data_IF_240274685180
#
_entry.id   IF_240274685180
#
_cell.length_a   1.000
_cell.length_b   1.000
_cell.length_c   1.000
_cell.angle_alpha   90.00
_cell.angle_beta   90.00
_cell.angle_gamma   90.00
#
_symmetry.space_group_name_H-M   'P 1'
#
loop_
_entity.id
_entity.type
_entity.pdbx_description
1 polymer ?
#
# COMPACT_ATOMS: atom_id res chain seq x y z
N UNK A 1 -16.61 17.04 -41.83
CA UNK A 1 -15.43 16.36 -41.36
C UNK A 1 -16.68 15.53 -39.69
N UNK A 2 -16.98 14.15 -40.19
CA UNK A 2 -17.20 13.58 -38.85
C UNK A 2 -16.23 13.83 -37.60
N UNK A 3 -17.16 14.04 -36.70
CA UNK A 3 -16.19 13.54 -35.48
C UNK A 3 -16.00 12.26 -34.93
N UNK A 4 -14.90 11.74 -34.60
CA UNK A 4 -15.10 10.14 -34.18
C UNK A 4 -15.32 10.65 -33.27
N UNK A 5 -16.30 9.51 -32.87
CA UNK A 5 -16.75 9.21 -31.31
C UNK A 5 -15.84 8.44 -30.72
N UNK A 6 -15.47 9.14 -29.54
CA UNK A 6 -14.89 7.84 -28.71
C UNK A 6 -15.01 7.23 -28.29
N UNK A 7 -14.12 6.00 -28.47
CA UNK A 7 -14.32 4.82 -27.61
C UNK A 7 -15.00 4.56 -26.70
N UNK A 8 -15.68 3.78 -25.66
CA UNK A 8 -15.61 3.50 -23.96
C UNK A 8 -14.16 3.28 -23.43
N UNK A 9 -13.60 3.16 -23.91
CA UNK A 9 -12.18 2.80 -23.74
C UNK A 9 -11.26 3.77 -23.48
N UNK A 10 -11.05 4.96 -24.37
CA UNK A 10 -10.80 6.09 -24.76
C UNK A 10 -11.59 7.44 -23.76
N UNK A 11 -12.64 6.95 -23.50
CA UNK A 11 -13.14 7.65 -22.53
C UNK A 11 -12.82 7.51 -20.81
N UNK A 12 -13.02 6.20 -20.62
CA UNK A 12 -12.45 5.90 -19.72
C UNK A 12 -11.01 5.86 -18.97
N UNK A 13 -9.96 5.95 -20.61
CA UNK A 13 -8.53 6.44 -20.11
C UNK A 13 -8.46 7.93 -19.49
N UNK A 14 -9.47 8.58 -20.07
CA UNK A 14 -9.87 10.48 -19.83
C UNK A 14 -9.85 10.15 -18.26
N UNK A 15 -10.95 9.50 -18.09
CA UNK A 15 -11.95 9.78 -16.83
C UNK A 15 -10.36 9.53 -15.44
N UNK A 16 -9.96 8.40 -15.82
CA UNK A 16 -8.92 7.99 -15.07
C UNK A 16 -8.46 9.10 -14.32
N UNK A 17 -7.92 9.82 -15.56
CA UNK A 17 -6.68 10.43 -15.54
C UNK A 17 -7.25 11.48 -15.13
N UNK A 18 -8.37 12.19 -14.50
CA UNK A 18 -8.95 13.28 -14.41
C UNK A 18 -8.81 12.38 -12.60
N UNK A 19 -9.54 11.92 -12.72
CA UNK A 19 -9.78 11.24 -11.07
C UNK A 19 -9.13 11.17 -10.40
N UNK A 20 -7.51 10.38 -10.60
CA UNK A 20 -6.06 9.94 -10.31
C UNK A 20 -5.33 12.00 -10.00
N UNK A 21 -6.02 12.43 -11.21
CA UNK A 21 -4.90 13.87 -11.17
C UNK A 21 -5.30 14.46 -9.78
N UNK A 22 -6.80 14.68 -9.59
CA UNK A 22 -7.57 15.20 -8.41
C UNK A 22 -7.52 14.79 -7.53
N UNK A 23 -7.32 13.45 -7.14
CA UNK A 23 -7.28 12.90 -5.61
C UNK A 23 -5.94 12.58 -5.60
N UNK A 24 -4.81 13.10 -6.12
CA UNK A 24 -3.51 13.06 -5.84
C UNK A 24 -3.30 14.29 -5.29
N UNK A 25 -3.99 15.51 -5.46
CA UNK A 25 -3.78 16.43 -5.34
C UNK A 25 -4.61 17.00 -3.90
N UNK A 26 -6.07 16.33 -4.14
CA UNK A 26 -6.51 15.97 -2.72
C UNK A 26 -6.14 15.22 -1.15
N UNK A 27 -5.40 13.87 -1.63
CA UNK A 27 -4.43 13.60 -0.82
C UNK A 27 -3.39 13.77 0.06
N UNK A 28 -2.74 14.37 -0.92
CA UNK A 28 -1.39 15.07 -0.86
C UNK A 28 -1.76 16.70 0.10
N UNK A 29 -2.35 17.21 -0.03
CA UNK A 29 -2.65 18.58 0.45
C UNK A 29 -3.58 18.58 1.51
N UNK A 30 -4.71 17.69 1.36
CA UNK A 30 -6.30 18.19 2.24
C UNK A 30 -6.78 17.07 2.60
N UNK A 31 -6.47 15.82 2.79
CA UNK A 31 -6.74 14.62 3.49
C UNK A 31 -7.94 14.77 4.26
N UNK A 32 -7.22 15.68 5.44
CA UNK A 32 -7.98 16.09 6.16
C UNK A 32 -9.62 17.10 6.29
N UNK A 33 -9.49 17.37 5.17
CA UNK A 33 -10.39 18.11 4.83
C UNK A 33 -11.84 17.77 5.24
N UNK A 34 -12.15 17.06 4.80
CA UNK A 34 -13.18 16.11 5.36
C UNK A 34 -13.81 16.17 6.75
N UNK A 35 -14.30 16.49 7.34
CA UNK A 35 -14.35 16.86 8.87
C UNK A 35 -16.00 15.42 9.51
N UNK A 36 -15.78 15.67 10.52
CA UNK A 36 -17.00 14.49 11.28
C UNK A 36 -18.48 15.09 10.69
N UNK A 37 -18.03 16.42 11.36
CA UNK A 37 -19.85 16.97 11.21
C UNK A 37 -20.46 17.25 9.94
N UNK A 38 -19.58 17.48 9.20
CA UNK A 38 -20.08 17.01 7.24
C UNK A 38 -21.13 16.05 7.30
N UNK A 39 -20.25 14.86 8.02
CA UNK A 39 -20.48 13.95 7.27
C UNK A 39 -22.20 13.33 8.43
N UNK A 40 -21.98 13.38 9.45
CA UNK A 40 -22.74 13.87 10.46
C UNK A 40 -24.39 14.55 9.89
N UNK A 41 -24.20 15.62 9.21
CA UNK A 41 -24.97 16.55 9.25
C UNK A 41 -26.02 15.74 7.68
N UNK A 42 -24.73 15.17 6.55
CA UNK A 42 -25.63 14.52 5.42
C UNK A 42 -26.64 13.51 5.85
N UNK A 43 -25.49 12.39 6.79
CA UNK A 43 -26.48 11.29 7.41
C UNK A 43 -27.82 11.53 7.63
N UNK A 44 -27.36 12.95 8.68
CA UNK A 44 -28.98 13.18 9.48
C UNK A 44 -30.06 13.67 8.07
N UNK A 45 -29.57 14.87 7.41
CA UNK A 45 -30.46 15.88 6.68
C UNK A 45 -30.78 14.38 5.67
N UNK A 46 -30.49 14.35 4.81
CA UNK A 46 -30.63 13.55 3.55
C UNK A 46 -30.94 11.62 4.16
N UNK A 47 -30.65 11.32 5.08
CA UNK A 47 -30.68 9.96 5.20
C UNK A 47 -30.25 8.83 4.68
N UNK A 48 -28.72 9.66 4.25
CA UNK A 48 -27.21 8.94 3.61
C UNK A 48 -26.94 8.13 4.89
N UNK A 49 -26.22 6.73 3.85
CA UNK A 49 -25.13 6.40 5.19
C UNK A 49 -23.49 6.72 4.86
N UNK A 50 -22.51 6.70 6.28
CA UNK A 50 -21.60 7.44 6.35
C UNK A 50 -20.92 7.02 4.66
N UNK A 51 -20.37 6.41 4.15
CA UNK A 51 -20.21 6.17 3.10
C UNK A 51 -20.48 6.85 1.72
N UNK A 52 -21.84 6.90 1.44
CA UNK A 52 -22.72 7.88 0.56
C UNK A 52 -22.25 9.44 0.70
N UNK A 53 -22.59 10.04 2.07
CA UNK A 53 -22.29 10.85 2.70
C UNK A 53 -20.67 11.67 2.13
N UNK A 54 -19.81 10.49 2.66
CA UNK A 54 -18.23 11.00 2.39
C UNK A 54 -18.03 10.85 0.52
N UNK A 55 -18.41 10.01 -0.47
CA UNK A 55 -18.99 10.27 -1.55
C UNK A 55 -19.15 11.56 -1.91
N UNK A 56 -19.96 12.09 -1.50
CA UNK A 56 -20.64 13.43 -1.62
C UNK A 56 -19.71 14.41 -1.66
N UNK A 57 -18.84 13.96 -0.48
CA UNK A 57 -18.43 15.28 0.63
C UNK A 57 -17.04 15.31 -0.70
N UNK A 58 -16.51 14.20 -0.72
CA UNK A 58 -15.13 13.54 -1.29
C UNK A 58 -15.34 14.94 -2.75
N UNK A 59 -16.42 14.45 -3.67
CA UNK A 59 -17.05 14.17 -5.09
C UNK A 59 -16.61 16.49 -4.70
N UNK A 60 -17.33 16.94 -3.83
CA UNK A 60 -17.13 18.66 -3.43
C UNK A 60 -15.97 18.89 -3.18
N UNK A 61 -14.93 18.13 -2.78
CA UNK A 61 -13.62 18.79 -2.11
C UNK A 61 -12.77 18.24 -3.01
N UNK A 62 -12.89 17.38 -4.30
CA UNK A 62 -12.52 17.71 -4.99
C UNK A 62 -12.53 18.12 -6.70
N UNK A 63 -13.82 19.17 -6.80
CA UNK A 63 -14.49 19.77 -7.62
C UNK A 63 -15.20 19.20 -8.49
N UNK A 64 -15.67 18.21 -8.50
CA UNK A 64 -15.84 17.69 -9.30
C UNK A 64 -17.76 18.31 -9.34
N UNK A 65 -17.97 18.49 -10.59
CA UNK A 65 -19.41 19.52 -10.86
C UNK A 65 -20.15 18.35 -11.04
N UNK A 66 -21.00 17.31 -10.31
CA UNK A 66 -22.08 16.70 -10.83
C UNK A 66 -23.25 16.89 -11.20
N UNK A 67 -23.34 18.46 -11.15
CA UNK A 67 -25.22 19.11 -11.34
C UNK A 67 -25.14 19.40 -13.03
N UNK A 68 -24.00 20.02 -13.24
CA UNK A 68 -23.76 20.87 -14.81
C UNK A 68 -22.95 20.19 -15.56
N UNK A 69 -21.97 19.44 -15.28
CA UNK A 69 -20.97 18.63 -15.62
C UNK A 69 -21.11 16.86 -15.74
N UNK A 70 -22.05 16.64 -17.23
CA UNK A 70 -22.10 15.55 -17.35
C UNK A 70 -21.58 14.21 -16.97
N UNK A 71 -19.92 14.51 -17.57
CA UNK A 71 -18.79 14.01 -17.25
C UNK A 71 -18.49 13.54 -15.77
N UNK A 72 -18.63 14.73 -15.10
CA UNK A 72 -18.24 14.68 -13.59
C UNK A 72 -19.26 13.87 -13.25
N UNK A 73 -20.52 14.19 -13.76
CA UNK A 73 -21.72 13.08 -12.60
C UNK A 73 -21.67 11.54 -13.43
N UNK A 74 -21.26 11.16 -14.53
CA UNK A 74 -20.35 9.98 -14.92
C UNK A 74 -19.26 9.67 -14.53
N UNK A 75 -18.54 10.30 -13.84
CA UNK A 75 -17.07 10.32 -13.24
C UNK A 75 -17.77 9.22 -11.67
N UNK A 76 -18.76 10.15 -10.66
CA UNK A 76 -19.15 10.20 -9.42
C UNK A 76 -19.76 8.42 -9.46
N UNK A 77 -20.73 8.68 -10.67
CA UNK A 77 -22.01 7.43 -10.72
C UNK A 77 -21.14 6.19 -10.97
N UNK A 78 -19.70 6.10 -11.70
CA UNK A 78 -19.06 4.80 -12.20
C UNK A 78 -17.93 4.69 -11.46
N UNK A 79 -17.48 5.11 -10.34
CA UNK A 79 -16.38 5.02 -9.79
C UNK A 79 -16.42 5.42 -8.24
N UNK A 80 -17.38 6.47 -7.67
CA UNK A 80 -17.38 6.43 -6.59
C UNK A 80 -18.03 5.29 -5.54
N UNK A 81 -18.89 4.31 -5.72
CA UNK A 81 -19.39 3.53 -5.04
C UNK A 81 -18.78 2.75 -4.88
N UNK A 82 -17.66 2.37 -5.48
CA UNK A 82 -16.49 1.10 -5.75
C UNK A 82 -15.15 1.52 -4.99
N UNK A 83 -15.12 3.06 -5.07
CA UNK A 83 -13.83 3.78 -4.71
C UNK A 83 -13.42 4.07 -3.22
N UNK A 84 -14.76 4.46 -2.59
CA UNK A 84 -14.50 5.01 -1.11
C UNK A 84 -15.28 3.69 -0.38
N UNK A 85 -14.70 3.62 1.17
CA UNK A 85 -15.36 2.85 2.09
C UNK A 85 -14.60 3.35 3.19
N UNK A 86 -15.83 3.50 4.31
CA UNK A 86 -15.68 3.08 5.39
C UNK A 86 -15.46 1.99 6.20
N UNK A 87 -13.75 1.92 6.30
CA UNK A 87 -13.11 1.09 7.70
C UNK A 87 -13.44 0.77 8.58
N UNK A 88 -13.21 -0.40 9.46
CA UNK A 88 -12.95 -0.98 10.77
C UNK A 88 -11.54 -0.95 11.17
N UNK A 89 -11.02 0.15 12.57
CA UNK A 89 -10.31 0.08 12.74
C UNK A 89 -9.98 -1.15 13.55
N UNK A 90 -10.66 -2.18 14.05
CA UNK A 90 -10.69 -3.63 14.49
C UNK A 90 -9.98 -4.49 13.41
N UNK A 91 -10.32 -4.19 12.44
CA UNK A 91 -9.76 -4.96 11.00
C UNK A 91 -8.35 -4.92 11.06
N UNK A 92 -8.02 -4.15 11.54
CA UNK A 92 -6.40 -3.34 11.83
C UNK A 92 -5.60 -4.14 12.75
N UNK A 93 -6.43 -3.47 14.00
CA UNK A 93 -5.96 -3.86 15.33
C UNK A 93 -6.01 -5.01 15.91
N UNK A 94 -6.42 -5.77 15.46
CA UNK A 94 -6.84 -7.47 15.51
C UNK A 94 -5.57 -8.38 14.36
N UNK A 95 -4.64 -7.52 14.21
CA UNK A 95 -3.67 -8.11 12.83
C UNK A 95 -2.19 -8.69 14.01
N UNK A 96 -1.70 -9.84 13.92
CA UNK A 96 -1.04 -10.59 14.73
C UNK A 96 0.75 -9.56 15.20
N UNK A 97 0.91 -8.28 13.77
CA UNK A 97 1.88 -7.82 13.95
C UNK A 97 1.81 -6.69 14.61
N UNK A 98 0.54 -5.82 14.87
CA UNK A 98 -0.08 -5.36 15.87
C UNK A 98 0.34 -5.98 17.52
N UNK A 99 -0.06 -6.83 17.60
CA UNK A 99 -0.41 -7.52 18.67
C UNK A 99 0.61 -8.00 19.09
N UNK A 100 1.36 -8.34 18.64
CA UNK A 100 3.02 -8.93 18.86
C UNK A 100 3.98 -7.77 19.05
N UNK A 101 4.06 -7.08 17.91
CA UNK A 101 5.09 -6.31 18.12
C UNK A 101 4.82 -4.63 18.57
N UNK A 102 5.64 -4.29 19.34
CA UNK A 102 5.35 -3.10 20.48
C UNK A 102 6.72 -2.21 19.83
N UNK A 103 6.67 -0.63 19.22
CA UNK A 103 7.24 -0.09 18.38
C UNK A 103 7.54 1.29 19.31
N UNK A 104 8.88 0.97 20.00
CA UNK A 104 8.68 2.38 21.38
C UNK A 104 8.89 3.46 20.26
N UNK A 105 8.44 4.85 20.77
CA UNK A 105 9.09 6.08 20.37
C UNK A 105 10.41 6.39 20.84
N UNK A 106 11.34 6.31 19.83
CA UNK A 106 12.72 6.00 19.90
C UNK A 106 13.41 6.81 18.64
N UNK A 107 14.64 7.69 18.72
CA UNK A 107 15.36 8.25 18.10
C UNK A 107 16.73 7.34 17.68
N UNK A 108 17.69 7.21 16.53
CA UNK A 108 18.19 6.85 16.61
C UNK A 108 18.94 6.88 15.29
N UNK A 109 20.35 8.14 15.65
CA UNK A 109 20.56 8.57 13.99
C UNK A 109 20.08 9.12 13.85
N UNK A 110 19.58 9.06 12.20
CA UNK A 110 18.81 10.20 11.34
C UNK A 110 17.03 9.31 11.34
N UNK A 111 17.34 8.11 12.39
CA UNK A 111 15.78 7.35 12.14
C UNK A 111 14.77 7.76 13.26
N UNK A 112 13.96 7.50 13.25
CA UNK A 112 13.09 8.10 14.37
C UNK A 112 11.61 7.26 14.45
N UNK A 113 11.89 6.25 15.24
CA UNK A 113 10.37 5.29 15.79
C UNK A 113 8.95 5.94 16.28
N UNK A 114 8.53 6.07 15.92
CA UNK A 114 7.59 7.03 16.34
C UNK A 114 6.06 6.28 15.75
N UNK A 115 4.44 6.37 16.60
CA UNK A 115 3.59 6.73 15.62
C UNK A 115 2.90 7.80 15.25
N UNK A 116 1.96 7.58 14.12
CA UNK A 116 1.54 8.64 13.53
C UNK A 116 -0.30 7.65 13.71
N UNK A 117 -1.41 8.81 13.05
CA UNK A 117 -2.56 8.73 13.06
C UNK A 117 -2.86 8.89 11.98
N UNK A 118 -4.58 8.50 11.74
CA UNK A 118 -5.11 8.96 10.77
C UNK A 118 -5.95 9.35 11.55
N UNK A 119 -6.77 11.06 11.63
CA UNK A 119 -7.62 11.72 12.01
C UNK A 119 -8.92 10.65 11.64
N UNK A 120 -10.48 10.98 12.66
CA UNK A 120 -11.44 10.37 11.69
C UNK A 120 -11.96 11.34 10.79
N UNK A 121 -12.46 10.83 9.74
CA UNK A 121 -12.96 10.86 8.33
C UNK A 121 -11.28 11.46 7.27
N UNK A 122 -10.57 11.06 7.82
CA UNK A 122 -9.04 11.51 7.01
C UNK A 122 -9.35 10.65 6.09
N UNK A 123 -9.04 11.14 4.72
CA UNK A 123 -8.76 10.08 3.61
C UNK A 123 -7.61 9.25 3.39
N UNK A 124 -7.41 8.18 3.58
CA UNK A 124 -6.07 7.59 2.48
C UNK A 124 -6.02 6.52 1.30
N UNK A 125 -4.92 6.24 0.61
CA UNK A 125 -5.30 4.88 -0.13
C UNK A 125 -5.25 3.81 0.75
N UNK A 126 -6.44 2.90 0.50
CA UNK A 126 -5.84 1.18 1.62
C UNK A 126 -5.58 0.56 1.05
N UNK A 127 -5.19 0.27 -0.87
CA UNK A 127 -4.98 -1.09 -1.06
C UNK A 127 -4.76 -0.40 -2.80
N UNK A 128 -4.29 -1.31 -3.41
CA UNK A 128 -4.19 -1.33 -4.72
C UNK A 128 -5.39 -0.71 -5.67
N UNK A 129 -5.89 -0.12 -6.67
CA UNK A 129 -6.39 0.33 -7.51
C UNK A 129 -7.13 -1.20 -8.07
N UNK A 130 -8.74 -1.44 -8.44
CA UNK A 130 -9.05 -2.03 -8.79
C UNK A 130 -9.24 -1.32 -9.91
N UNK A 131 -8.58 -2.84 -11.21
CA UNK A 131 -8.53 -2.66 -12.95
C UNK A 131 -9.48 -3.36 -13.25
N UNK A 132 -10.37 -2.86 -14.02
CA UNK A 132 -11.84 -3.17 -14.62
C UNK A 132 -11.22 -3.74 -16.00
N UNK A 133 -12.10 -4.63 -16.62
CA UNK A 133 -12.05 -5.05 -18.21
C UNK A 133 -12.60 -4.11 -19.35
N UNK A 134 -13.16 -3.47 -18.78
CA UNK A 134 -13.78 -1.83 -19.64
C UNK A 134 -12.59 -1.14 -19.38
N UNK A 135 -11.64 -0.89 -19.04
CA UNK A 135 -10.56 0.38 -18.78
C UNK A 135 -11.03 1.04 -17.58
N UNK A 136 -11.90 1.31 -16.52
CA UNK A 136 -12.00 1.59 -15.70
C UNK A 136 -10.57 1.49 -14.59
N UNK A 137 -10.10 2.25 -13.97
CA UNK A 137 -8.95 1.95 -13.20
C UNK A 137 -9.57 2.94 -11.92
N UNK A 138 -10.08 1.92 -10.86
CA UNK A 138 -10.79 2.62 -9.65
C UNK A 138 -9.65 2.55 -8.27
N UNK A 139 -9.30 4.37 -8.20
CA UNK A 139 -8.63 4.12 -6.63
C UNK A 139 -9.80 3.67 -5.21
N UNK A 140 -8.63 3.26 -4.41
CA UNK A 140 -9.43 2.80 -3.32
C UNK A 140 -8.72 3.56 -2.14
N UNK A 141 -10.02 4.44 -1.72
CA UNK A 141 -9.85 5.40 -1.04
C UNK A 141 -10.80 5.21 0.78
N UNK A 142 -9.86 5.01 1.66
CA UNK A 142 -10.53 4.70 2.63
C UNK A 142 -10.31 5.94 3.79
N UNK A 143 -11.64 5.62 4.57
CA UNK A 143 -11.40 6.48 5.85
C UNK A 143 -11.71 5.47 7.21
N UNK A 144 -11.78 6.40 8.03
CA UNK A 144 -12.26 5.61 9.33
C UNK A 144 -13.01 6.56 10.01
N UNK A 145 -14.26 6.46 10.39
CA UNK A 145 -14.65 6.87 11.77
C UNK A 145 -14.46 6.96 13.03
N UNK A 146 -13.52 6.87 13.18
CA UNK A 146 -12.61 6.85 14.80
C UNK A 146 -11.09 7.20 14.41
N UNK A 147 -10.16 7.48 15.17
CA UNK A 147 -8.89 7.93 15.06
C UNK A 147 -8.11 6.06 15.24
N UNK A 148 -7.39 5.97 14.52
CA UNK A 148 -6.65 4.99 14.10
C UNK A 148 -4.76 5.06 14.27
N UNK A 149 -4.39 4.55 15.05
CA UNK A 149 -2.58 5.10 15.34
C UNK A 149 -2.03 3.55 14.76
N UNK A 150 -0.77 3.95 14.06
CA UNK A 150 0.07 2.98 13.19
C UNK A 150 1.32 3.11 13.58
N UNK A 151 2.42 1.83 13.54
CA UNK A 151 3.61 2.52 13.48
C UNK A 151 4.20 2.97 12.76
N UNK A 152 5.40 4.25 12.58
CA UNK A 152 6.50 4.90 11.43
C UNK A 152 7.77 4.62 11.95
N UNK A 153 8.58 4.59 11.15
CA UNK A 153 9.89 5.67 10.96
C UNK A 153 10.19 6.40 9.97
N UNK A 154 10.53 7.25 10.61
CA UNK A 154 10.55 8.55 9.66
C UNK A 154 12.11 8.85 9.67
N UNK A 155 12.68 9.52 8.32
CA UNK A 155 14.46 9.38 8.40
C UNK A 155 14.52 10.85 8.15
N UNK A 156 15.06 11.56 9.08
CA UNK A 156 15.34 13.01 9.03
C UNK A 156 13.84 13.52 8.92
N UNK A 157 12.80 13.24 9.66
CA UNK A 157 11.46 14.06 9.64
C UNK A 157 10.75 13.68 8.17
N UNK A 158 11.35 13.12 7.59
CA UNK A 158 10.06 12.08 6.49
C UNK A 158 9.68 10.89 6.61
N UNK A 159 8.51 10.49 6.16
CA UNK A 159 8.23 9.24 6.25
C UNK A 159 9.25 8.16 5.31
N UNK A 160 9.54 6.82 6.07
CA UNK A 160 10.21 6.10 5.31
C UNK A 160 9.18 4.96 5.09
N UNK A 161 9.23 4.12 6.70
CA UNK A 161 8.47 3.23 6.56
C UNK A 161 7.55 3.45 7.07
N UNK A 162 5.95 2.72 7.25
CA UNK A 162 5.00 2.85 7.83
C UNK A 162 4.23 1.34 7.73
N UNK A 163 3.13 0.96 8.60
CA UNK A 163 1.99 0.06 8.80
C UNK A 163 1.03 0.32 8.53
N UNK A 164 0.06 0.51 7.29
CA UNK A 164 -1.14 1.43 7.15
C UNK A 164 -1.82 0.58 6.75
N UNK A 165 -3.07 0.78 6.30
CA UNK A 165 -4.09 -0.25 6.12
C UNK A 165 -3.84 -0.44 4.47
N UNK A 166 -3.45 0.61 3.82
CA UNK A 166 -2.07 0.20 2.49
C UNK A 166 -1.30 -0.95 2.71
N UNK A 167 -0.39 -0.58 3.08
CA UNK A 167 0.45 -1.72 3.18
C UNK A 167 0.09 -3.55 3.61
N UNK A 168 -0.59 -3.38 4.85
CA UNK A 168 -1.11 -4.56 5.46
C UNK A 168 -2.23 -5.17 4.07
N UNK A 169 -3.14 -4.51 3.73
CA UNK A 169 -4.00 -5.04 2.15
C UNK A 169 -3.39 -5.30 1.09
N UNK A 170 -2.24 -4.17 0.77
CA UNK A 170 -1.19 -4.82 -0.24
C UNK A 170 -0.50 -6.06 -0.55
N UNK A 171 -0.11 -6.29 1.02
CA UNK A 171 1.27 -7.55 1.36
C UNK A 171 0.14 -8.71 1.80
N UNK A 172 -1.25 -8.62 1.65
CA UNK A 172 -2.01 -9.93 2.12
C UNK A 172 -1.92 -10.89 1.09
N UNK A 173 -2.13 -10.64 -0.09
CA UNK A 173 -1.91 -11.63 -1.52
C UNK A 173 -0.45 -12.45 -1.36
N UNK A 174 0.66 -11.60 -1.33
CA UNK A 174 2.21 -12.19 -1.19
C UNK A 174 1.99 -12.59 0.17
N UNK A 175 1.86 -12.42 0.90
CA UNK A 175 2.06 -13.39 2.03
C UNK A 175 0.83 -14.72 1.97
N UNK A 176 -0.06 -14.44 1.60
CA UNK A 176 -1.11 -15.87 1.37
C UNK A 176 -0.10 -17.37 0.87
N UNK A 177 0.46 -16.73 -0.35
CA UNK A 177 1.03 -17.35 -1.18
C UNK A 177 2.61 -17.83 -0.79
N UNK A 178 3.24 -17.05 -0.12
CA UNK A 178 4.34 -17.52 0.41
C UNK A 178 4.69 -18.46 1.06
N UNK A 179 5.24 -19.32 0.60
CA UNK A 179 5.84 -20.93 1.26
C UNK A 179 7.35 -21.12 1.02
N UNK A 180 7.56 -22.58 1.76
CA UNK A 180 9.11 -23.04 1.93
C UNK A 180 10.15 -21.90 1.96
N UNK A 181 10.95 -21.76 0.71
CA UNK A 181 12.47 -20.78 1.56
C UNK A 181 12.20 -19.61 1.00
N UNK A 182 11.81 -18.47 1.63
CA UNK A 182 11.36 -17.22 1.15
C UNK A 182 12.63 -16.42 0.91
N UNK A 183 12.40 -15.62 -0.09
CA UNK A 183 13.55 -14.55 -0.42
C UNK A 183 12.62 -13.22 -0.19
N UNK A 184 12.72 -12.12 0.24
CA UNK A 184 12.34 -10.80 0.56
C UNK A 184 13.36 -9.84 0.15
N UNK A 185 12.78 -8.84 -0.80
CA UNK A 185 14.15 -7.57 -0.80
C UNK A 185 13.76 -6.23 -0.28
N UNK A 186 14.01 -5.85 0.96
CA UNK A 186 13.64 -4.84 1.49
C UNK A 186 13.08 -5.79 2.95
N UNK A 187 13.66 -4.70 4.12
CA UNK A 187 12.96 -5.23 5.44
C UNK A 187 12.15 -4.52 5.94
N UNK A 188 12.20 -3.09 6.15
CA UNK A 188 11.01 -2.07 6.32
C UNK A 188 11.25 -1.83 8.12
N UNK A 189 9.26 -2.20 8.14
CA UNK A 189 9.68 -2.77 10.02
C UNK A 189 9.39 -4.22 10.13
N UNK A 190 9.73 -5.00 8.89
CA UNK A 190 9.48 -6.74 8.88
C UNK A 190 8.55 -6.67 9.11
N UNK A 191 7.10 -6.48 8.56
CA UNK A 191 5.59 -7.23 8.35
C UNK A 191 5.83 -8.16 7.79
N UNK A 192 6.01 -7.72 6.52
CA UNK A 192 6.20 -8.95 5.33
C UNK A 192 6.76 -9.90 6.10
N UNK A 193 8.17 -9.60 6.46
CA UNK A 193 8.81 -10.72 7.09
C UNK A 193 8.19 -11.79 8.78
N UNK A 194 7.77 -11.00 9.40
CA UNK A 194 7.01 -11.45 10.32
C UNK A 194 6.02 -12.28 10.15
N UNK A 195 4.88 -11.91 9.55
CA UNK A 195 3.75 -12.16 8.91
C UNK A 195 4.24 -14.17 8.01
N UNK A 196 5.43 -14.18 6.96
CA UNK A 196 5.57 -14.61 6.51
C UNK A 196 6.34 -16.46 7.59
N UNK A 197 6.91 -15.52 8.64
CA UNK A 197 7.88 -15.90 9.37
C UNK A 197 6.85 -17.61 10.46
N UNK A 198 5.42 -16.67 10.89
CA UNK A 198 4.38 -17.42 11.13
C UNK A 198 3.44 -18.40 10.56
N UNK A 199 4.09 -18.74 8.95
CA UNK A 199 3.68 -19.75 8.35
C UNK A 199 4.32 -21.15 9.08
N UNK A 200 3.28 -22.05 8.90
CA UNK A 200 3.86 -23.84 9.19
C UNK A 200 4.59 -24.23 7.51
N UNK A 201 4.42 -23.36 6.77
CA UNK A 201 4.61 -23.93 5.14
C UNK A 201 5.53 -23.13 5.06
N UNK A 202 6.28 -22.81 5.82
CA UNK A 202 7.50 -21.45 5.59
C UNK A 202 8.59 -22.20 6.43
N UNK A 203 9.70 -22.45 5.57
CA UNK A 203 10.67 -22.75 6.35
C UNK A 203 12.33 -22.33 6.57
N UNK A 204 12.30 -21.13 5.52
CA UNK A 204 13.40 -19.65 6.11
C UNK A 204 12.96 -18.62 5.69
N UNK A 205 13.19 -17.28 5.97
CA UNK A 205 13.14 -16.21 5.37
C UNK A 205 14.24 -15.33 5.19
N UNK A 206 14.60 -15.53 4.20
CA UNK A 206 16.05 -14.11 3.94
C UNK A 206 15.36 -13.02 3.70
N UNK A 207 15.96 -11.70 4.36
CA UNK A 207 15.66 -10.59 4.09
C UNK A 207 17.08 -9.97 3.62
N UNK A 208 17.02 -9.40 2.47
CA UNK A 208 18.29 -8.75 1.88
C UNK A 208 17.89 -6.95 1.88
N UNK A 209 18.52 -6.30 3.08
CA UNK A 209 18.61 -4.87 3.01
C UNK A 209 20.16 -4.42 3.00
N UNK A 210 19.97 -3.50 2.61
CA UNK A 210 21.08 -2.36 2.46
C UNK A 210 21.49 -1.35 3.73
N UNK A 211 20.49 -1.43 4.23
CA UNK A 211 20.51 0.07 5.18
C UNK A 211 21.47 -0.66 6.46
N UNK A 212 22.06 -0.88 7.24
CA UNK A 212 23.26 -1.32 8.31
C UNK A 212 22.32 -0.54 9.53
N UNK A 213 21.67 0.61 9.13
CA UNK A 213 21.07 0.96 10.50
C UNK A 213 20.10 0.58 10.39
N UNK A 214 19.02 0.42 9.23
CA UNK A 214 17.64 -0.25 9.10
C UNK A 214 17.85 -1.78 9.87
N UNK A 215 18.75 -2.22 9.89
CA UNK A 215 19.21 -3.59 10.07
C UNK A 215 19.39 -4.03 11.58
N UNK A 216 19.88 -3.07 12.18
CA UNK A 216 20.91 -2.90 13.44
C UNK A 216 19.19 -2.39 14.39
N UNK A 217 18.51 -1.38 14.04
CA UNK A 217 17.46 -1.26 14.51
C UNK A 217 16.24 -2.34 14.66
N UNK A 218 16.43 -2.78 13.49
CA UNK A 218 15.51 -4.10 13.60
C UNK A 218 15.81 -5.38 14.68
N UNK A 219 17.14 -5.16 14.03
CA UNK A 219 17.82 -6.52 15.26
C UNK A 219 17.62 -6.45 16.49
N UNK A 220 17.92 -4.88 17.14
CA UNK A 220 17.34 -4.48 18.62
C UNK A 220 15.86 -4.36 19.21
N UNK A 221 15.40 -3.89 18.43
CA UNK A 221 14.03 -3.52 18.49
C UNK A 221 12.59 -4.28 18.20
N UNK A 222 13.19 -5.18 17.12
CA UNK A 222 12.00 -6.05 16.46
C UNK A 222 12.29 -7.20 16.61
N UNK A 223 12.77 -7.88 16.04
CA UNK A 223 13.57 -9.19 16.30
C UNK A 223 13.22 -9.68 17.25
N UNK A 224 13.41 -9.72 18.41
CA UNK A 224 13.81 -10.06 19.77
C UNK A 224 12.35 -10.40 20.05
N UNK A 225 10.87 -9.98 19.53
CA UNK A 225 10.01 -9.97 19.66
C UNK A 225 9.16 -10.93 18.95
N UNK A 226 9.49 -11.26 17.38
CA UNK A 226 9.37 -11.91 16.58
C UNK A 226 9.14 -13.69 16.96
N UNK A 227 7.99 -14.38 17.33
CA UNK A 227 8.16 -15.68 17.93
C UNK A 227 9.06 -17.01 16.83
N UNK A 228 8.93 -16.71 15.88
CA UNK A 228 9.40 -17.29 14.55
C UNK A 228 10.93 -16.58 14.05
N UNK A 229 11.75 -15.88 15.62
CA UNK A 229 12.88 -15.14 14.85
C UNK A 229 13.87 -16.24 13.90
N UNK A 230 13.85 -17.52 14.66
CA UNK A 230 15.23 -18.07 14.12
C UNK A 230 14.96 -19.24 12.75
N UNK A 231 13.68 -18.35 12.20
CA UNK A 231 13.43 -18.63 10.50
C UNK A 231 14.23 -17.57 9.93
N UNK A 232 14.21 -16.40 10.47
CA UNK A 232 14.37 -15.28 9.92
C UNK A 232 16.28 -14.90 9.62
N UNK A 233 16.73 -14.69 8.40
CA UNK A 233 18.06 -14.24 8.36
C UNK A 233 18.14 -13.17 7.30
N UNK A 234 19.21 -11.97 7.64
CA UNK A 234 19.53 -11.11 7.17
C UNK A 234 20.52 -10.63 6.99
N UNK A 235 20.53 -10.56 4.94
CA UNK A 235 21.75 -10.61 4.43
C UNK A 235 21.92 -9.12 4.45
N UNK A 236 22.91 -8.37 4.76
CA UNK A 236 23.33 -6.75 4.21
C UNK A 236 23.59 -6.73 2.70
N UNK A 237 22.95 -5.97 1.80
CA UNK A 237 23.51 -6.48 0.21
C UNK A 237 22.39 -5.19 -0.45
N UNK A 238 22.74 -4.96 -1.45
CA UNK A 238 22.08 -4.14 -2.23
C UNK A 238 20.90 -5.21 -2.98
N UNK A 239 19.60 -4.91 -3.16
CA UNK A 239 18.87 -6.04 -3.64
C UNK A 239 19.43 -6.55 -5.19
N UNK A 240 19.43 -5.66 -6.15
CA UNK A 240 19.99 -5.84 -7.67
C UNK A 240 20.81 -6.51 -7.62
N UNK A 241 21.80 -6.68 -7.18
CA UNK A 241 23.02 -6.98 -7.19
C UNK A 241 23.19 -8.50 -6.33
N UNK A 242 22.63 -8.63 -5.59
CA UNK A 242 22.06 -9.89 -4.87
C UNK A 242 21.19 -11.01 -5.68
N UNK A 243 19.98 -9.63 -6.34
CA UNK A 243 19.30 -11.22 -7.40
C UNK A 243 19.80 -11.15 -8.91
N UNK A 244 21.10 -10.65 -8.86
CA UNK A 244 22.19 -10.79 -10.14
C UNK A 244 22.92 -11.67 -9.89
N UNK A 245 23.55 -12.51 -8.48
CA UNK A 245 23.98 -13.22 -7.79
C UNK A 245 23.27 -15.01 -8.34
N UNK A 246 22.07 -14.79 -7.74
CA UNK A 246 21.61 -15.80 -8.29
C UNK A 246 21.12 -16.85 -9.04
N UNK A 247 21.13 -18.24 -8.61
CA UNK A 247 21.09 -18.99 -9.46
C UNK A 247 20.24 -19.93 -8.93
N UNK A 248 19.67 -21.08 -9.95
CA UNK A 248 18.78 -22.36 -9.67
C UNK A 248 19.21 -22.88 -8.35
N UNK A 249 20.37 -23.15 -8.42
CA UNK A 249 20.24 -23.69 -6.43
C UNK A 249 20.95 -23.06 -6.12
N UNK A 250 20.37 -21.39 -6.08
CA UNK A 250 19.89 -20.60 -5.03
C UNK A 250 19.07 -21.40 -3.61
N UNK A 251 17.85 -22.42 -4.20
CA UNK A 251 16.66 -22.92 -3.09
C UNK A 251 15.81 -21.92 -2.57
N UNK A 252 15.34 -20.61 -3.23
CA UNK A 252 14.23 -20.02 -2.93
C UNK A 252 13.25 -20.33 -4.02
N UNK A 253 12.30 -20.63 -2.83
CA UNK A 253 10.43 -21.37 -3.57
C UNK A 253 9.57 -20.27 -3.72
N UNK A 254 10.00 -18.57 -2.84
CA UNK A 254 8.95 -17.82 -3.02
C UNK A 254 9.87 -16.21 -2.62
N UNK A 255 9.51 -15.24 -3.62
CA UNK A 255 10.67 -14.25 -3.92
C UNK A 255 9.76 -12.58 -3.64
N UNK A 256 9.66 -12.08 -2.68
CA UNK A 256 8.82 -10.72 -2.93
C UNK A 256 9.79 -9.54 -2.62
N UNK A 257 9.40 -8.40 -3.28
CA UNK A 257 10.05 -7.55 -3.91
C UNK A 257 9.17 -6.20 -3.27
N UNK A 258 9.77 -5.31 -2.24
CA UNK A 258 9.42 -4.33 -1.79
C UNK A 258 10.38 -2.94 -1.11
N UNK A 259 11.34 -2.53 -2.15
CA UNK A 259 12.07 -1.58 -1.99
C UNK A 259 12.38 -0.40 -2.95
N UNK A 260 10.60 -0.27 -2.94
CA UNK A 260 10.40 1.38 -3.73
C UNK A 260 9.21 1.95 -2.53
N UNK A 261 8.99 3.73 -2.78
CA UNK A 261 8.25 4.31 -2.20
C UNK A 261 6.41 4.23 -2.35
N UNK A 262 7.20 4.88 -4.03
CA UNK A 262 5.73 5.05 -5.12
C UNK A 262 6.36 4.27 -6.32
N UNK A 263 5.09 4.19 -7.59
CA UNK A 263 5.43 3.77 -8.92
C UNK A 263 6.41 4.84 -9.87
N UNK A 264 6.73 5.95 -9.19
CA UNK A 264 7.90 6.87 -9.76
C UNK A 264 9.07 6.01 -9.54
N UNK A 265 9.74 5.67 -8.41
CA UNK A 265 10.91 4.51 -8.33
C UNK A 265 10.75 2.95 -8.30
N UNK A 266 9.37 2.58 -8.13
CA UNK A 266 9.02 1.40 -8.37
C UNK A 266 9.00 1.08 -9.95
N UNK A 267 8.34 1.47 -10.53
CA UNK A 267 8.72 0.99 -12.29
C UNK A 267 10.24 0.66 -12.83
N UNK A 268 11.01 1.63 -12.77
CA UNK A 268 12.39 0.96 -12.76
C UNK A 268 12.74 -0.28 -11.95
N UNK A 269 12.73 -0.13 -10.86
CA UNK A 269 13.21 -1.12 -9.89
C UNK A 269 12.40 -2.50 -10.34
N UNK A 270 11.06 -2.47 -10.37
CA UNK A 270 10.04 -3.59 -10.76
C UNK A 270 10.70 -4.18 -12.05
N UNK A 271 10.85 -3.16 -13.32
CA UNK A 271 12.09 -3.91 -14.65
C UNK A 271 12.86 -4.79 -14.68
N UNK A 272 13.69 -3.89 -13.23
CA UNK A 272 14.83 -4.75 -13.32
C UNK A 272 14.83 -6.22 -12.55
N UNK A 273 14.25 -6.12 -11.62
CA UNK A 273 14.34 -7.15 -10.65
C UNK A 273 13.17 -8.62 -11.82
N UNK A 274 12.52 -7.65 -12.10
CA UNK A 274 11.88 -9.24 -13.68
C UNK A 274 12.63 -9.56 -14.37
N UNK A 275 14.01 -9.28 -14.76
CA UNK A 275 15.10 -9.73 -15.71
C UNK A 275 15.72 -10.89 -14.82
N UNK A 276 15.85 -10.61 -13.82
CA UNK A 276 16.19 -11.59 -12.33
C UNK A 276 15.56 -12.89 -12.49
N UNK A 277 14.20 -13.03 -12.78
CA UNK A 277 13.00 -13.90 -12.30
C UNK A 277 13.53 -15.02 -13.00
N UNK A 278 14.24 -15.27 -14.07
CA UNK A 278 14.90 -16.01 -15.07
C UNK A 278 15.93 -16.94 -14.28
N UNK A 279 16.65 -16.50 -13.12
CA UNK A 279 17.90 -16.94 -12.72
C UNK A 279 17.32 -17.81 -11.52
N UNK A 280 15.59 -17.84 -11.53
CA UNK A 280 15.09 -19.07 -10.43
C UNK A 280 13.93 -19.28 -11.24
N UNK A 281 14.12 -19.92 -11.60
CA UNK A 281 12.83 -20.44 -12.96
C UNK A 281 11.85 -21.22 -12.22
N UNK A 282 12.38 -21.89 -11.05
CA UNK A 282 11.30 -22.53 -10.18
C UNK A 282 10.15 -21.97 -8.70
N UNK A 283 11.20 -20.77 -8.42
CA UNK A 283 10.34 -19.84 -7.80
C UNK A 283 9.07 -18.89 -8.17
N UNK A 284 8.29 -18.78 -7.05
CA UNK A 284 7.09 -17.80 -7.40
C UNK A 284 7.18 -16.13 -7.00
N UNK A 285 6.86 -15.00 -7.91
CA UNK A 285 7.53 -13.71 -7.45
C UNK A 285 6.01 -13.29 -6.96
N UNK A 286 6.26 -12.27 -6.19
CA UNK A 286 5.41 -11.04 -5.85
C UNK A 286 6.12 -9.65 -5.67
N UNK A 287 5.49 -8.86 -5.98
CA UNK A 287 6.12 -7.45 -5.86
C UNK A 287 5.03 -6.38 -4.80
N UNK A 288 5.82 -5.46 -4.37
CA UNK A 288 4.54 -4.53 -3.49
C UNK A 288 4.10 -3.89 -4.65
N UNK A 289 2.77 -3.27 -4.63
CA UNK A 289 2.01 -2.63 -5.21
C UNK A 289 1.74 -2.92 -6.94
N UNK A 290 2.36 -4.34 -7.26
CA UNK A 290 2.08 -5.03 -8.37
C UNK A 290 1.51 -4.34 -9.65
N UNK A 291 0.05 -4.51 -8.71
CA UNK A 291 -1.40 -3.81 -9.90
C UNK A 291 -1.15 -2.23 -10.04
N UNK A 292 -0.68 -2.05 -9.43
CA UNK A 292 0.10 -0.51 -9.38
C UNK A 292 0.81 0.40 -10.26
N UNK A 293 1.59 -0.83 -10.12
CA UNK A 293 3.48 -0.05 -11.66
C UNK A 293 2.37 -0.92 -12.25
N UNK A 294 1.60 -1.99 -12.70
CA UNK A 294 1.74 -2.12 -13.99
C UNK A 294 0.65 -1.45 -14.88
N UNK A 295 0.29 -0.08 -14.15
CA UNK A 295 -0.74 0.78 -15.06
C UNK A 295 0.64 1.78 -15.37
N UNK A 296 1.66 2.15 -14.93
CA UNK A 296 2.71 2.75 -15.56
C UNK A 296 3.31 2.32 -16.46
N UNK A 297 3.36 1.46 -17.05
CA UNK A 297 3.84 0.18 -17.79
C UNK A 297 3.37 0.19 -19.14
#
# INVERSE_FOLDING_TARGET
MEERKMTEKEKFAQYNGILFKKLSVFINREADFIRPEFIESLCHDCGVSKEEAYCFTLAAAIELDTENSPRDAEIFEEYFPRMVRLLSTSDYTVDPYFRSIKIPDKRLGKWELCHKKYAPYQAFVFDDPLVLRDGRIIPRIGFFDKEFEYPAVLEGGTEWMLITPNEINTMRAPIERAHGNVLTYGLGLGYFAYMVAEKENVASVTVVERDDSVISLFNEIILPQIPHSEKINIVCADAFEFAESLNESSGYDFVFADIWHDPIDGVPAYKRLKKAEKRLPGAEFAYWIEKTLKIYI
#
